data_IF_325409874209
#
_entry.id   IF_325409874209
#
_cell.length_a   1.000
_cell.length_b   1.000
_cell.length_c   1.000
_cell.angle_alpha   90.00
_cell.angle_beta   90.00
_cell.angle_gamma   90.00
#
_symmetry.space_group_name_H-M   'P 1'
#
loop_
_entity.id
_entity.type
_entity.pdbx_description
1 polymer ?
#
# COMPACT_ATOMS: atom_id res chain seq x y z
N UNK A 1 -14.29 22.50 24.25
CA UNK A 1 -13.72 20.41 24.17
C UNK A 1 -13.43 20.26 23.01
N UNK A 2 -11.75 20.57 22.87
CA UNK A 2 -11.73 20.81 21.31
C UNK A 2 -10.88 19.47 21.47
N UNK A 3 -12.08 18.75 19.95
CA UNK A 3 -11.36 17.36 19.55
C UNK A 3 -10.73 17.34 18.09
N UNK A 4 -10.39 18.66 17.71
CA UNK A 4 -9.96 18.55 16.59
C UNK A 4 -8.81 19.40 16.77
N UNK A 5 -7.98 19.53 17.35
CA UNK A 5 -6.23 19.77 17.20
C UNK A 5 -5.17 19.15 17.02
N UNK A 6 -5.53 17.77 16.40
CA UNK A 6 -4.79 16.85 16.09
C UNK A 6 -5.06 16.49 14.36
N UNK A 7 -4.54 17.37 14.02
CA UNK A 7 -4.70 17.72 12.48
C UNK A 7 -2.79 18.01 12.52
N UNK A 8 -2.59 16.11 11.17
CA UNK A 8 -1.10 16.17 10.68
C UNK A 8 -0.32 16.42 11.36
N UNK A 9 0.49 15.44 11.90
CA UNK A 9 2.41 15.77 11.56
C UNK A 9 2.78 14.13 12.21
N UNK A 10 2.52 12.92 11.35
CA UNK A 10 3.47 12.09 11.42
C UNK A 10 4.59 11.78 10.76
N UNK A 11 4.76 12.63 9.85
CA UNK A 11 5.75 13.21 9.27
C UNK A 11 6.57 14.12 9.45
N UNK A 12 6.07 15.01 9.78
CA UNK A 12 6.91 16.34 10.24
C UNK A 12 7.72 16.37 11.22
N UNK A 13 7.54 15.20 12.34
CA UNK A 13 8.29 14.64 13.13
C UNK A 13 9.48 14.43 12.93
N UNK A 14 10.17 14.14 11.79
CA UNK A 14 11.46 13.57 11.06
C UNK A 14 11.70 13.94 10.07
N UNK A 15 11.40 15.39 9.58
CA UNK A 15 11.72 15.84 8.56
C UNK A 15 13.78 16.30 8.52
N UNK A 16 13.93 16.67 9.91
CA UNK A 16 15.06 17.08 10.48
C UNK A 16 16.15 15.88 11.05
N UNK A 17 15.36 14.39 11.66
CA UNK A 17 15.88 13.44 11.90
C UNK A 17 16.97 12.72 11.21
N UNK A 18 17.97 12.39 12.01
CA UNK A 18 18.96 11.25 11.30
C UNK A 18 17.66 10.30 11.07
N UNK A 19 18.34 8.96 10.20
CA UNK A 19 17.93 7.53 10.56
C UNK A 19 17.98 7.03 12.09
N UNK A 20 18.89 6.93 12.39
CA UNK A 20 19.59 6.89 13.73
C UNK A 20 18.73 7.62 14.77
N UNK A 21 18.28 8.64 14.79
CA UNK A 21 17.48 9.51 15.82
C UNK A 21 15.88 9.23 15.73
N UNK A 22 15.43 9.09 14.42
CA UNK A 22 14.34 8.53 14.17
C UNK A 22 14.20 7.07 14.57
N UNK A 23 14.91 6.51 14.44
CA UNK A 23 15.05 4.76 15.11
C UNK A 23 14.84 4.67 16.88
N UNK A 24 15.86 5.38 17.40
CA UNK A 24 15.99 5.56 18.65
C UNK A 24 14.55 6.19 19.42
N UNK A 25 13.71 7.27 18.26
CA UNK A 25 13.08 7.77 19.12
C UNK A 25 11.57 6.93 19.23
N UNK A 26 11.82 6.07 17.90
CA UNK A 26 10.58 5.42 17.40
C UNK A 26 10.38 3.61 18.37
N UNK A 27 11.63 3.27 18.83
CA UNK A 27 11.97 1.87 19.34
C UNK A 27 12.57 2.16 20.73
N UNK A 28 11.03 1.96 21.49
CA UNK A 28 12.13 1.69 22.63
C UNK A 28 11.91 0.35 23.47
N UNK A 29 12.86 0.07 23.87
CA UNK A 29 12.84 -1.19 24.79
C UNK A 29 12.63 -0.90 26.12
N UNK A 30 11.51 -1.53 26.59
CA UNK A 30 11.21 -1.73 27.88
C UNK A 30 11.36 -2.71 28.64
N UNK A 31 12.31 -3.22 29.34
CA UNK A 31 12.85 -4.44 30.28
C UNK A 31 13.24 -5.39 29.04
N UNK A 32 12.18 -6.40 29.44
CA UNK A 32 12.67 -7.71 28.12
C UNK A 32 11.45 -7.26 27.05
N UNK A 33 10.78 -6.35 26.96
CA UNK A 33 9.88 -5.75 25.38
C UNK A 33 10.48 -4.64 25.04
N UNK A 34 10.03 -4.99 23.58
CA UNK A 34 10.64 -3.81 22.46
C UNK A 34 9.40 -3.36 22.16
N UNK A 35 8.72 -1.77 22.21
CA UNK A 35 7.88 -0.88 21.51
C UNK A 35 8.32 -0.32 20.01
N UNK A 36 7.43 -0.57 19.58
CA UNK A 36 7.73 0.25 18.15
C UNK A 36 6.45 0.84 17.29
N UNK A 37 6.31 2.29 17.19
CA UNK A 37 5.07 2.49 17.07
C UNK A 37 3.93 2.12 17.93
N UNK A 38 3.69 2.14 19.24
CA UNK A 38 2.90 1.87 19.76
C UNK A 38 2.40 0.40 19.89
N UNK A 39 3.16 -0.64 18.98
CA UNK A 39 3.18 -2.07 19.39
C UNK A 39 3.69 -2.27 19.99
N UNK A 40 3.97 -3.20 21.26
CA UNK A 40 4.68 -3.88 22.23
C UNK A 40 5.21 -4.98 21.29
N UNK A 41 6.09 -5.51 21.32
CA UNK A 41 6.69 -6.93 21.13
C UNK A 41 7.66 -7.62 22.51
N UNK A 42 7.47 -9.09 22.33
CA UNK A 42 8.06 -9.72 23.19
C UNK A 42 9.20 -9.32 23.81
N UNK A 43 10.23 -8.91 22.47
CA UNK A 43 11.77 -8.84 22.40
C UNK A 43 12.42 -8.11 21.24
N UNK A 44 13.24 -7.19 20.79
CA UNK A 44 13.68 -7.24 19.26
C UNK A 44 13.90 -7.60 18.16
N UNK A 45 14.08 -9.36 18.80
CA UNK A 45 14.14 -10.17 17.17
C UNK A 45 13.15 -10.53 17.05
N UNK A 46 11.64 -10.31 17.80
CA UNK A 46 10.34 -11.11 17.45
C UNK A 46 9.87 -9.62 16.99
N UNK A 47 9.90 -8.40 17.24
CA UNK A 47 9.73 -6.90 16.25
C UNK A 47 10.45 -7.19 15.02
N UNK A 48 11.33 -7.33 14.77
CA UNK A 48 12.29 -7.71 13.63
C UNK A 48 11.46 -8.76 12.53
N UNK A 49 11.22 -10.17 12.99
CA UNK A 49 10.45 -11.04 12.68
C UNK A 49 8.76 -10.42 12.13
N UNK A 50 8.61 -10.12 13.49
CA UNK A 50 6.77 -9.09 12.77
C UNK A 50 7.05 -8.56 11.90
N UNK A 51 7.92 -7.60 11.49
CA UNK A 51 7.86 -6.52 10.65
C UNK A 51 8.24 -7.15 9.04
N UNK A 52 8.92 -8.51 9.29
CA UNK A 52 8.72 -9.10 7.83
C UNK A 52 7.20 -9.94 7.37
N UNK A 53 6.79 -9.99 8.21
CA UNK A 53 5.39 -11.13 8.24
C UNK A 53 4.23 -10.29 8.58
N UNK A 54 4.28 -9.41 9.13
CA UNK A 54 2.57 -8.68 9.49
C UNK A 54 2.72 -7.32 8.85
N UNK A 55 1.31 -7.16 7.65
CA UNK A 55 1.63 -6.09 6.55
C UNK A 55 1.20 -4.90 7.26
N UNK A 56 1.10 -4.44 8.73
CA UNK A 56 1.16 -3.32 8.93
C UNK A 56 2.19 -2.51 8.58
N UNK A 57 3.29 -3.15 8.49
CA UNK A 57 4.75 -2.03 7.21
C UNK A 57 3.78 -2.59 5.71
N UNK A 58 3.51 -2.96 5.31
CA UNK A 58 3.19 -3.00 4.23
C UNK A 58 2.59 -1.26 3.73
N UNK A 59 2.76 -0.92 3.27
CA UNK A 59 2.86 0.66 2.79
C UNK A 59 1.75 0.81 2.41
N UNK A 60 1.48 -0.18 0.92
CA UNK A 60 0.73 -0.13 -0.11
C UNK A 60 -0.44 -0.38 1.13
N UNK A 61 -0.82 -1.33 1.55
CA UNK A 61 -2.41 -1.56 2.15
C UNK A 61 -2.69 -0.39 3.29
N UNK A 62 -2.12 0.32 3.90
CA UNK A 62 -2.10 1.24 4.71
C UNK A 62 -2.33 2.39 3.93
N UNK A 63 -1.77 2.73 2.76
CA UNK A 63 -1.96 3.75 1.87
C UNK A 63 -3.37 3.65 1.05
N UNK A 64 -3.52 2.11 0.51
CA UNK A 64 -4.92 2.28 0.18
C UNK A 64 -6.11 2.33 1.20
N UNK A 65 -5.87 1.58 2.32
CA UNK A 65 -6.70 2.09 3.36
C UNK A 65 -7.45 3.16 3.65
N UNK A 66 -6.66 4.31 3.57
CA UNK A 66 -6.47 6.00 3.97
C UNK A 66 -7.15 6.77 2.88
N UNK A 67 -6.76 6.41 1.41
CA UNK A 67 -6.75 6.83 0.76
C UNK A 67 -8.35 6.53 0.11
N UNK A 68 -8.87 5.31 -0.24
CA UNK A 68 -10.25 4.59 0.35
C UNK A 68 -11.55 5.41 1.18
N UNK A 69 -10.83 5.38 2.42
CA UNK A 69 -11.48 6.05 3.53
C UNK A 69 -11.85 7.44 3.55
N UNK A 70 -11.00 8.33 2.69
CA UNK A 70 -11.49 9.33 2.34
C UNK A 70 -12.58 9.97 1.02
N UNK A 71 -13.03 8.56 0.42
CA UNK A 71 -13.88 8.89 -0.47
C UNK A 71 -15.00 7.95 -0.24
N UNK A 72 -14.90 6.72 0.53
CA UNK A 72 -16.41 6.13 0.42
C UNK A 72 -15.90 5.27 2.16
N UNK A 73 -16.60 4.91 2.84
CA UNK A 73 -16.57 4.46 3.83
C UNK A 73 -15.88 3.00 3.81
N UNK A 74 -14.52 2.56 4.16
CA UNK A 74 -13.58 1.41 3.31
C UNK A 74 -13.49 0.61 5.13
N UNK A 75 -13.63 -0.38 4.89
CA UNK A 75 -12.76 -1.50 6.49
C UNK A 75 -11.77 -2.41 5.51
N UNK A 76 -10.79 -2.29 6.50
CA UNK A 76 -9.62 -3.31 6.48
C UNK A 76 -9.62 -4.15 7.24
N UNK A 77 -10.20 -5.17 7.17
CA UNK A 77 -10.51 -6.59 7.98
C UNK A 77 -9.07 -6.89 8.94
N UNK A 78 -7.26 -6.78 7.78
CA UNK A 78 -6.59 -7.19 8.30
C UNK A 78 -5.67 -6.39 9.08
N UNK A 79 -6.95 -4.35 9.29
CA UNK A 79 -6.19 -3.43 10.44
C UNK A 79 -6.96 -3.58 11.60
N UNK A 80 -7.40 -5.28 11.64
CA UNK A 80 -8.47 -5.10 13.11
C UNK A 80 -7.50 -5.60 14.15
N UNK A 81 -7.28 -4.64 15.43
CA UNK A 81 -6.70 -4.54 16.49
C UNK A 81 -6.66 -6.06 17.20
N UNK A 82 -7.54 -6.79 16.95
CA UNK A 82 -7.76 -8.28 17.60
C UNK A 82 -7.08 -9.30 16.59
N UNK A 83 -6.43 -9.01 15.50
CA UNK A 83 -5.78 -9.52 14.50
C UNK A 83 -4.10 -9.48 14.40
N UNK A 84 -4.22 -8.16 14.83
CA UNK A 84 -2.66 -7.57 15.23
C UNK A 84 -2.37 -8.35 16.87
N UNK A 85 -3.29 -8.13 17.91
CA UNK A 85 -2.76 -8.98 19.24
C UNK A 85 -2.83 -10.62 18.48
N UNK A 86 -3.87 -10.84 18.56
CA UNK A 86 -3.55 -12.37 17.91
C UNK A 86 -1.72 -12.88 17.22
N UNK A 87 -1.62 -11.62 16.11
CA UNK A 87 -0.44 -12.18 15.53
C UNK A 87 0.86 -12.05 16.43
N UNK A 88 0.84 -10.95 17.44
CA UNK A 88 1.31 -10.51 17.93
C UNK A 88 1.73 -11.75 19.84
N UNK A 89 1.01 -12.51 19.99
CA UNK A 89 0.93 -13.55 20.88
C UNK A 89 1.72 -14.91 19.76
N UNK A 90 1.07 -14.78 18.16
CA UNK A 90 1.56 -16.13 17.99
C UNK A 90 3.41 -16.53 17.95
N UNK A 91 3.96 -17.44 18.65
CA UNK A 91 5.29 -17.49 18.62
C UNK A 91 6.08 -17.32 17.26
N UNK A 92 7.23 -17.34 16.85
CA UNK A 92 7.21 -16.90 15.86
C UNK A 92 7.86 -18.72 15.15
N UNK A 93 8.42 -19.26 15.44
CA UNK A 93 8.33 -21.37 15.19
C UNK A 93 7.32 -21.34 14.47
N UNK A 94 5.83 -20.93 14.58
CA UNK A 94 4.75 -21.37 14.24
C UNK A 94 4.12 -20.20 13.01
N UNK A 95 4.70 -19.20 13.23
CA UNK A 95 4.45 -18.23 11.96
C UNK A 95 5.61 -18.82 10.42
N UNK A 96 6.40 -19.52 10.82
CA UNK A 96 7.61 -19.71 10.17
C UNK A 96 7.71 -21.06 9.31
N UNK A 97 6.91 -22.17 10.32
CA UNK A 97 7.18 -23.44 10.19
C UNK A 97 5.67 -24.37 9.42
N UNK A 98 4.53 -23.46 10.52
CA UNK A 98 3.21 -23.82 9.87
C UNK A 98 2.40 -22.99 8.80
N UNK A 99 1.63 -23.29 7.94
CA UNK A 99 0.65 -22.05 7.30
C UNK A 99 -0.48 -22.20 8.49
N UNK A 100 -0.36 -21.42 9.97
CA UNK A 100 -1.35 -21.46 10.53
C UNK A 100 -2.83 -21.14 10.28
N UNK A 101 -2.70 -20.45 9.50
CA UNK A 101 -3.71 -18.97 8.90
C UNK A 101 -4.86 -20.28 7.69
N UNK A 102 -3.98 -21.34 6.81
CA UNK A 102 -5.06 -22.35 6.34
C UNK A 102 -5.33 -23.40 7.45
N UNK A 103 -4.35 -23.89 8.06
CA UNK A 103 -4.87 -24.54 8.89
C UNK A 103 -6.05 -24.65 9.77
N UNK A 104 -6.34 -22.94 10.52
CA UNK A 104 -7.28 -22.46 10.95
C UNK A 104 -8.64 -22.24 10.34
N UNK A 105 -8.04 -22.10 9.21
CA UNK A 105 -9.79 -21.39 7.81
C UNK A 105 -10.24 -23.23 7.70
N UNK A 106 -9.34 -24.02 7.74
CA UNK A 106 -9.71 -25.26 7.28
C UNK A 106 -10.65 -25.93 8.43
N UNK A 107 -10.51 -25.63 9.50
CA UNK A 107 -10.86 -25.92 11.28
C UNK A 107 -12.16 -25.35 11.15
N UNK A 108 -12.36 -24.34 10.80
CA UNK A 108 -13.70 -23.31 11.26
C UNK A 108 -14.34 -23.48 9.84
N UNK A 109 -13.96 -23.53 8.97
CA UNK A 109 -14.56 -22.92 7.51
C UNK A 109 -13.84 -24.01 6.30
N UNK A 110 -14.21 -25.60 6.23
CA UNK A 110 -13.56 -26.46 4.86
C UNK A 110 -14.05 -26.09 4.00
N UNK A 111 -15.66 -25.34 3.62
CA UNK A 111 -15.81 -24.98 2.39
C UNK A 111 -15.17 -23.71 1.73
N UNK A 112 -14.88 -23.33 2.54
CA UNK A 112 -14.09 -21.88 2.18
C UNK A 112 -12.78 -22.60 2.58
N UNK A 113 -12.12 -22.97 2.66
CA UNK A 113 -10.37 -23.23 2.70
C UNK A 113 -10.48 -24.07 1.45
N UNK A 114 -11.88 -25.19 0.78
CA UNK A 114 -11.56 -26.22 -0.39
C UNK A 114 -11.29 -25.18 -1.74
N UNK A 115 -12.07 -23.23 -1.55
CA UNK A 115 -11.64 -22.59 -2.75
C UNK A 115 -10.22 -22.35 -2.97
N UNK A 116 -9.66 -22.51 -4.04
CA UNK A 116 -8.39 -22.40 -5.10
C UNK A 116 -8.05 -20.87 -4.48
N UNK A 117 -6.39 -20.34 -3.95
CA UNK A 117 -6.37 -19.64 -4.20
C UNK A 117 -6.53 -18.44 -5.27
N UNK A 118 -6.63 -17.39 -5.77
CA UNK A 118 -6.46 -16.95 -7.12
C UNK A 118 -5.10 -17.32 -7.92
N UNK A 119 -4.17 -16.44 -7.01
CA UNK A 119 -2.56 -16.60 -7.24
C UNK A 119 -1.80 -17.79 -7.81
N UNK A 120 -2.38 -18.86 -6.97
CA UNK A 120 -1.52 -20.39 -7.08
C UNK A 120 -2.79 -21.49 -7.39
N UNK A 121 -3.65 -21.25 -7.38
CA UNK A 121 -4.74 -21.82 -8.13
C UNK A 121 -4.86 -23.40 -7.21
N UNK A 122 -4.25 -23.18 -5.94
CA UNK A 122 -4.78 -24.28 -5.16
C UNK A 122 -5.19 -24.07 -3.49
N UNK A 123 -5.86 -24.85 -3.37
CA UNK A 123 -6.52 -24.61 -2.21
C UNK A 123 -5.69 -24.82 -0.71
N UNK A 124 -6.64 -24.38 0.46
CA UNK A 124 -5.74 -24.24 1.50
C UNK A 124 -5.57 -25.68 2.26
N UNK A 125 -6.52 -26.55 1.67
CA UNK A 125 -6.70 -27.93 2.09
C UNK A 125 -5.30 -29.09 1.66
N UNK A 126 -4.44 -28.23 0.72
CA UNK A 126 -3.70 -28.99 0.19
C UNK A 126 -2.63 -29.25 0.56
N UNK A 127 -1.39 -30.46 0.48
CA UNK A 127 -0.28 -30.68 1.26
C UNK A 127 0.46 -29.13 0.86
N UNK A 128 1.42 -29.21 1.95
CA UNK A 128 2.41 -28.32 1.87
C UNK A 128 3.50 -28.01 0.73
N UNK A 129 3.62 -29.52 0.22
CA UNK A 129 4.75 -29.83 -1.41
C UNK A 129 3.80 -28.90 -2.60
N UNK A 130 2.31 -29.37 -2.62
CA UNK A 130 1.31 -29.09 -3.58
C UNK A 130 1.35 -27.35 -3.48
N UNK A 131 1.35 -27.13 -2.50
CA UNK A 131 0.96 -25.39 -2.29
C UNK A 131 2.54 -24.62 -2.86
N UNK A 132 3.64 -26.02 -2.68
CA UNK A 132 4.95 -24.87 -2.90
C UNK A 132 5.32 -25.00 -4.00
N UNK A 133 4.80 -26.10 -4.63
CA UNK A 133 4.28 -26.79 -6.30
C UNK A 133 3.98 -25.46 -6.90
N UNK A 134 3.00 -25.15 -6.68
CA UNK A 134 1.85 -24.30 -7.22
C UNK A 134 2.07 -22.98 -7.07
N UNK A 135 2.77 -22.41 -5.63
CA UNK A 135 3.32 -21.05 -5.65
C UNK A 135 4.38 -20.87 -6.55
N UNK A 136 5.76 -21.93 -7.15
CA UNK A 136 6.41 -21.67 -7.79
C UNK A 136 6.19 -21.91 -9.21
N UNK A 137 5.02 -22.82 -10.05
CA UNK A 137 4.86 -23.02 -11.17
C UNK A 137 3.97 -21.75 -11.54
N UNK A 138 3.19 -20.71 -10.63
CA UNK A 138 2.47 -19.57 -10.90
C UNK A 138 3.82 -18.52 -10.93
N UNK A 139 4.92 -18.46 -10.29
CA UNK A 139 6.00 -17.77 -9.86
C UNK A 139 6.19 -17.59 -11.70
N UNK A 140 6.99 -18.92 -11.90
CA UNK A 140 7.23 -19.34 -13.47
C UNK A 140 6.38 -18.61 -13.87
N UNK A 141 5.24 -18.86 -14.27
CA UNK A 141 4.00 -19.21 -15.14
C UNK A 141 4.08 -17.32 -15.35
N UNK A 142 3.62 -16.39 -14.54
CA UNK A 142 3.89 -14.92 -14.27
C UNK A 142 5.04 -14.32 -15.01
N UNK A 143 6.43 -14.94 -14.57
CA UNK A 143 7.60 -14.16 -14.86
C UNK A 143 8.04 -14.69 -16.50
N UNK A 144 8.20 -16.16 -16.43
CA UNK A 144 8.62 -16.42 -18.18
C UNK A 144 7.34 -16.52 -18.76
N UNK A 145 6.33 -16.45 -19.05
CA UNK A 145 4.89 -17.42 -19.95
C UNK A 145 4.06 -15.92 -20.35
N UNK A 146 3.96 -15.39 -18.76
CA UNK A 146 2.79 -14.32 -19.26
C UNK A 146 4.02 -12.87 -19.39
N UNK A 147 4.81 -12.94 -20.65
CA UNK A 147 5.39 -11.99 -20.99
C UNK A 147 4.23 -10.94 -22.38
N UNK A 148 3.16 -11.43 -22.35
CA UNK A 148 2.46 -10.78 -23.58
C UNK A 148 0.69 -10.02 -22.80
N UNK A 149 0.65 -10.71 -21.36
CA UNK A 149 -0.95 -11.11 -21.03
C UNK A 149 -0.73 -10.28 -19.72
N UNK A 150 -1.69 -9.34 -19.45
CA UNK A 150 -2.00 -8.98 -17.96
C UNK A 150 -1.51 -9.49 -17.11
N UNK A 151 -0.75 -9.74 -15.96
CA UNK A 151 -0.51 -10.05 -14.97
C UNK A 151 -0.98 -9.35 -14.17
N UNK A 152 -2.62 -10.17 -13.70
CA UNK A 152 -3.99 -9.75 -12.87
C UNK A 152 -4.19 -11.32 -12.19
N UNK A 153 -3.63 -11.17 -11.10
CA UNK A 153 -3.96 -12.09 -10.26
C UNK A 153 -4.91 -11.76 -8.81
N UNK A 154 -4.80 -10.87 -8.70
CA UNK A 154 -5.46 -9.58 -7.53
C UNK A 154 -6.80 -8.82 -7.63
N UNK A 155 -7.15 -8.41 -8.61
CA UNK A 155 -7.71 -7.43 -9.18
C UNK A 155 -6.79 -6.06 -9.56
N UNK A 156 -5.18 -5.91 -9.55
CA UNK A 156 -4.56 -4.92 -9.69
C UNK A 156 -3.40 -5.15 -10.95
N UNK A 157 -3.41 -4.66 -11.70
CA UNK A 157 -2.72 -4.58 -12.82
C UNK A 157 -1.20 -4.47 -12.04
N UNK A 158 0.01 -5.34 -12.80
CA UNK A 158 1.11 -5.07 -12.13
C UNK A 158 1.69 -4.31 -13.00
N UNK A 159 1.85 -4.34 -14.53
CA UNK A 159 1.98 -3.46 -15.48
C UNK A 159 0.92 -1.81 -15.44
N UNK A 160 1.54 -0.86 -14.43
CA UNK A 160 0.63 -0.12 -14.39
C UNK A 160 1.04 0.77 -15.83
N UNK A 161 2.26 0.59 -16.78
CA UNK A 161 2.77 1.44 -18.15
C UNK A 161 1.22 0.83 -19.15
N UNK A 162 1.49 -0.46 -19.16
CA UNK A 162 0.29 -0.73 -19.90
C UNK A 162 -1.19 -0.67 -19.24
N UNK A 163 -1.49 -0.54 -18.21
CA UNK A 163 -2.94 0.18 -17.44
C UNK A 163 -2.44 1.68 -18.18
N UNK A 164 -1.90 2.50 -17.85
CA UNK A 164 -2.03 3.88 -18.24
C UNK A 164 -2.07 4.08 -19.90
N UNK A 165 -1.64 3.21 -20.49
CA UNK A 165 -1.32 3.34 -22.01
C UNK A 165 -2.68 2.78 -22.73
N UNK A 166 -3.23 2.06 -22.38
CA UNK A 166 -4.57 1.49 -22.37
C UNK A 166 -6.03 1.89 -21.91
N UNK A 167 -5.99 2.68 -20.81
CA UNK A 167 -6.77 3.55 -19.90
C UNK A 167 -7.64 4.48 -20.38
N UNK A 168 -9.33 4.19 -20.83
CA UNK A 168 -9.87 5.56 -21.37
C UNK A 168 -10.22 6.39 -20.18
N UNK A 169 -10.18 6.02 -19.02
CA UNK A 169 -10.15 6.96 -17.95
C UNK A 169 -9.28 8.29 -17.91
N UNK A 170 -7.85 7.21 -18.05
CA UNK A 170 -6.65 8.27 -18.20
C UNK A 170 -6.46 9.05 -19.39
N UNK A 171 -7.50 8.98 -20.11
CA UNK A 171 -6.88 9.31 -21.29
C UNK A 171 -8.25 10.86 -21.57
N UNK A 172 -9.33 10.57 -20.81
CA UNK A 172 -10.17 11.65 -20.28
C UNK A 172 -9.85 12.14 -19.45
N UNK A 173 -9.37 11.98 -18.23
CA UNK A 173 -8.14 13.23 -17.22
C UNK A 173 -7.38 13.75 -18.12
N UNK A 174 -6.59 13.09 -18.52
CA UNK A 174 -5.23 13.77 -19.34
C UNK A 174 -5.38 14.61 -20.64
N UNK A 175 -6.84 14.60 -21.31
CA UNK A 175 -6.96 15.50 -22.45
C UNK A 175 -8.27 16.18 -21.82
N UNK A 176 -8.36 16.61 -20.61
CA UNK A 176 -8.99 17.75 -20.23
C UNK A 176 -8.37 18.78 -19.42
N UNK A 177 -8.20 20.04 -20.63
CA UNK A 177 -7.32 20.89 -20.02
C UNK A 177 -7.72 21.73 -18.70
N UNK A 178 -8.66 21.92 -18.26
CA UNK A 178 -9.51 22.52 -17.31
C UNK A 178 -8.82 22.13 -16.24
N UNK A 179 -8.76 21.22 -16.05
CA UNK A 179 -8.38 20.28 -14.77
C UNK A 179 -6.74 20.24 -14.82
N UNK A 180 -6.20 20.04 -15.90
CA UNK A 180 -4.61 20.42 -15.68
C UNK A 180 -4.28 21.61 -15.81
N UNK A 181 -4.74 22.93 -16.29
CA UNK A 181 -4.30 24.14 -16.08
C UNK A 181 -4.87 24.26 -14.51
N UNK A 182 -5.62 23.76 -14.05
CA UNK A 182 -6.02 24.11 -12.86
C UNK A 182 -5.03 23.54 -11.81
N UNK A 183 -4.33 22.67 -11.78
CA UNK A 183 -3.04 21.74 -11.47
C UNK A 183 -2.43 22.88 -11.06
N UNK A 184 -2.21 23.56 -11.86
CA UNK A 184 -0.85 24.52 -11.56
C UNK A 184 0.62 23.95 -11.89
N UNK A 185 0.89 22.68 -11.95
CA UNK A 185 2.47 21.97 -11.29
C UNK A 185 2.89 21.49 -12.94
N UNK A 186 2.26 21.54 -13.98
CA UNK A 186 2.61 21.00 -14.85
C UNK A 186 2.38 21.73 -16.36
N UNK A 187 3.49 22.08 -17.45
CA UNK A 187 2.67 22.62 -18.62
C UNK A 187 1.72 21.68 -19.24
N UNK A 188 0.65 21.93 -19.65
CA UNK A 188 -0.41 21.15 -20.47
C UNK A 188 0.58 20.37 -21.82
N UNK A 189 1.12 20.92 -22.52
CA UNK A 189 2.08 20.73 -23.54
C UNK A 189 2.70 19.78 -23.92
N UNK A 190 3.89 19.68 -22.65
CA UNK A 190 4.80 19.05 -21.80
C UNK A 190 4.28 17.58 -22.08
N UNK A 191 2.77 17.69 -21.07
CA UNK A 191 2.26 16.92 -20.33
C UNK A 191 1.63 15.61 -21.20
N UNK A 192 0.81 16.06 -22.55
CA UNK A 192 0.63 15.73 -23.38
C UNK A 192 1.28 15.07 -24.43
N UNK A 193 2.61 15.50 -24.74
CA UNK A 193 3.39 15.22 -25.10
C UNK A 193 4.24 13.70 -24.84
N UNK A 194 4.51 14.07 -23.26
CA UNK A 194 4.85 13.26 -22.50
C UNK A 194 3.90 11.78 -22.41
N UNK A 195 2.76 11.71 -22.15
CA UNK A 195 1.22 10.83 -22.37
C UNK A 195 1.42 10.27 -23.85
N UNK A 196 2.00 11.03 -25.02
CA UNK A 196 1.79 10.23 -26.22
C UNK A 196 2.53 8.91 -26.34
N UNK A 197 4.55 9.94 -26.10
CA UNK A 197 5.49 9.29 -26.12
C UNK A 197 4.86 7.57 -25.30
N UNK A 198 4.60 7.81 -23.95
CA UNK A 198 4.37 7.00 -23.54
C UNK A 198 3.42 5.74 -24.20
N UNK A 199 2.38 6.26 -24.68
CA UNK A 199 1.57 5.17 -25.47
C UNK A 199 2.52 4.79 -27.00
N UNK A 200 3.56 5.71 -27.00
CA UNK A 200 3.81 5.08 -28.32
C UNK A 200 4.92 3.72 -28.12
N UNK A 201 5.26 3.47 -26.65
CA UNK A 201 5.85 2.58 -26.15
C UNK A 201 6.94 3.08 -25.26
N UNK A 202 7.55 4.29 -25.10
CA UNK A 202 8.47 5.07 -23.69
C UNK A 202 7.88 4.15 -22.71
N UNK A 203 8.49 4.35 -21.17
CA UNK A 203 8.38 4.39 -20.16
C UNK A 203 8.72 5.60 -18.72
N UNK A 204 7.47 6.34 -19.48
CA UNK A 204 7.04 7.48 -18.29
C UNK A 204 5.72 7.11 -17.18
N UNK A 205 5.37 5.88 -16.83
CA UNK A 205 4.41 5.28 -15.92
C UNK A 205 4.17 6.24 -14.91
N UNK A 206 5.52 6.10 -14.28
CA UNK A 206 5.17 6.96 -12.90
C UNK A 206 5.27 8.35 -13.06
N UNK A 207 5.76 9.50 -13.62
CA UNK A 207 5.14 10.29 -13.87
C UNK A 207 3.43 10.74 -14.22
N UNK A 208 3.25 9.94 -15.35
CA UNK A 208 1.63 9.52 -15.51
C UNK A 208 0.95 9.47 -14.41
N UNK A 209 1.73 8.94 -14.00
CA UNK A 209 0.66 8.13 -12.42
C UNK A 209 0.44 9.39 -10.80
N UNK A 210 1.37 10.03 -10.92
CA UNK A 210 1.57 11.09 -10.28
C UNK A 210 0.58 11.97 -10.79
N UNK A 211 0.29 12.48 -11.62
CA UNK A 211 -0.53 13.34 -12.26
C UNK A 211 -1.86 13.01 -12.41
N UNK A 212 -2.39 11.67 -13.15
CA UNK A 212 -3.44 11.25 -12.80
C UNK A 212 -4.14 11.04 -11.41
N UNK A 213 -2.96 10.84 -10.25
CA UNK A 213 -3.74 10.70 -9.21
C UNK A 213 -3.85 11.91 -8.85
N UNK A 214 -3.28 12.90 -8.67
CA UNK A 214 -3.30 14.52 -8.39
C UNK A 214 -4.83 14.89 -8.91
N UNK A 215 -4.55 14.73 -10.48
CA UNK A 215 -6.30 15.04 -11.16
C UNK A 215 -7.58 14.37 -10.58
N UNK A 216 -7.25 12.80 -10.24
CA UNK A 216 -8.35 12.70 -9.70
C UNK A 216 -8.70 12.45 -8.13
N UNK A 217 -7.86 13.65 -7.41
CA UNK A 217 -7.74 13.96 -6.15
C UNK A 217 -8.61 15.50 -6.23
N UNK A 218 -8.78 16.04 -7.47
CA UNK A 218 -8.89 17.10 -7.17
C UNK A 218 -8.57 18.20 -6.39
N UNK A 219 -7.20 18.04 -6.30
CA UNK A 219 -5.94 18.97 -5.25
C UNK A 219 -6.11 20.05 -5.94
N UNK A 220 -6.44 21.45 -5.70
CA UNK A 220 -5.92 22.72 -5.52
C UNK A 220 -4.66 23.39 -4.87
N UNK A 221 -3.75 23.08 -5.75
CA UNK A 221 -2.46 23.57 -5.02
C UNK A 221 -2.29 25.26 -5.12
N UNK A 222 -3.64 25.69 -5.66
CA UNK A 222 -3.88 27.38 -5.21
C UNK A 222 -4.15 27.47 -3.78
N UNK A 223 -5.02 26.55 -3.56
CA UNK A 223 -5.39 26.56 -2.16
C UNK A 223 -4.71 26.51 -0.97
N UNK A 224 -3.72 25.42 -1.62
CA UNK A 224 -2.64 24.72 -0.41
C UNK A 224 -1.08 26.14 -0.38
N UNK A 225 -1.14 26.98 -1.45
CA UNK A 225 -0.05 27.79 -1.76
C UNK A 225 -0.32 29.22 -0.50
N UNK A 226 -2.05 29.65 -0.48
CA UNK A 226 -2.32 30.91 0.31
C UNK A 226 -2.11 30.66 1.88
N UNK A 227 -1.78 29.26 2.46
CA UNK A 227 -2.01 29.28 3.86
C UNK A 227 -0.87 29.65 4.34
N UNK A 228 0.45 30.51 3.64
CA UNK A 228 1.22 30.98 4.39
C UNK A 228 1.36 32.63 4.55
N UNK A 229 0.54 33.37 4.13
CA UNK A 229 0.51 34.60 4.44
C UNK A 229 -0.25 35.41 5.20
N UNK A 230 -0.66 34.74 6.33
CA UNK A 230 -2.14 35.37 7.33
C UNK A 230 -1.68 35.29 8.55
N UNK A 231 -0.09 35.53 8.79
CA UNK A 231 0.45 35.85 10.14
C UNK A 231 1.32 37.06 10.31
N UNK A 232 -0.16 38.09 9.93
CA UNK A 232 0.77 39.49 10.04
C UNK A 232 -0.19 40.51 11.02
N UNK A 233 0.16 40.47 11.74
CA UNK A 233 -0.20 41.72 12.64
C UNK A 233 -2.40 41.99 12.98
N UNK A 234 -2.22 41.25 14.42
CA UNK A 234 -2.96 41.37 15.38
C UNK A 234 -2.45 41.18 16.57
N UNK A 235 -1.40 41.97 17.30
CA UNK A 235 -1.15 43.07 18.61
C UNK A 235 0.25 43.26 18.72
#
# INVERSE_FOLDING_TARGET
MDILKSKSSGAEQYIDKTIDQILKTNIHNYKETTMLHGVEYSNFENMVKAMNYYPLTNQIDHFAYYSMVQRTPYINPLIDYRLINLHLCIPPEYSLRNNIVHQAVSQVDQELASIPHPATNVSLTASWLTQYIGYLSSWAYREYILTNGSKNDAGWTYDIGDLLRNSETVNQLLTNTADIQQLGIVDEDELIECYNNHRSGEDHAKAIEIIVTLLSMNVDFAALSTGDNEITQNT
#
